data_IF_329976486223
#
_entry.id   IF_329976486223
#
_cell.length_a   1.000
_cell.length_b   1.000
_cell.length_c   1.000
_cell.angle_alpha   90.00
_cell.angle_beta   90.00
_cell.angle_gamma   90.00
#
_symmetry.space_group_name_H-M   'P 1'
#
loop_
_entity.id
_entity.type
_entity.pdbx_description
1 polymer ?
#
# COMPACT_ATOMS: atom_id res chain seq x y z
N UNK A 1 6.87 13.47 17.23
CA UNK A 1 6.26 12.53 16.13
C UNK A 1 5.92 11.56 16.93
N UNK A 2 7.26 10.46 17.03
CA UNK A 2 6.79 8.91 17.47
C UNK A 2 6.52 8.84 18.52
N UNK A 3 6.43 9.62 19.74
CA UNK A 3 6.10 9.17 21.09
C UNK A 3 4.68 9.90 20.98
N UNK A 4 3.63 10.46 20.20
CA UNK A 4 2.53 10.40 19.85
C UNK A 4 2.02 9.60 19.12
N UNK A 5 2.52 9.34 18.05
CA UNK A 5 2.46 7.94 17.53
C UNK A 5 1.94 6.38 18.27
N UNK A 6 3.44 6.35 19.36
CA UNK A 6 3.14 5.56 20.22
C UNK A 6 1.94 5.39 20.90
N UNK A 7 1.72 6.38 21.57
CA UNK A 7 0.26 6.93 22.56
C UNK A 7 -0.72 6.41 21.80
N UNK A 8 -1.28 7.22 20.46
CA UNK A 8 -2.27 6.46 19.77
C UNK A 8 -2.09 5.03 19.27
N UNK A 9 -0.88 4.45 18.95
CA UNK A 9 -1.47 3.10 19.11
C UNK A 9 -1.40 2.16 20.15
N UNK A 10 -1.48 2.83 21.60
CA UNK A 10 -1.50 2.29 22.54
C UNK A 10 -2.66 2.11 22.91
N UNK A 11 -3.65 3.37 22.52
CA UNK A 11 -4.85 3.96 23.09
C UNK A 11 -5.89 3.02 22.31
N UNK A 12 -5.13 2.75 21.31
CA UNK A 12 -6.41 2.21 19.47
C UNK A 12 -6.06 0.57 20.10
N UNK A 13 -5.24 0.43 20.20
CA UNK A 13 -4.85 -1.61 20.62
C UNK A 13 -5.40 -1.60 21.81
N UNK A 14 -5.69 -0.97 23.28
CA UNK A 14 -6.34 -0.87 24.54
C UNK A 14 -7.91 -1.33 24.26
N UNK A 15 -8.28 -0.05 23.17
CA UNK A 15 -9.70 0.55 22.49
C UNK A 15 -10.16 -1.17 21.88
N UNK A 16 -9.47 -1.41 21.40
CA UNK A 16 -9.66 -2.73 20.57
C UNK A 16 -9.90 -3.81 21.63
N UNK A 17 -8.97 -4.20 22.12
CA UNK A 17 -9.19 -5.31 23.63
C UNK A 17 -10.33 -5.08 24.20
N UNK A 18 -10.66 -3.76 24.84
CA UNK A 18 -12.08 -3.71 25.32
C UNK A 18 -13.22 -4.02 24.82
N UNK A 19 -13.19 -3.99 23.20
CA UNK A 19 -14.35 -4.35 22.71
C UNK A 19 -14.15 -6.33 22.50
N UNK A 20 -13.69 -6.59 22.53
CA UNK A 20 -13.51 -7.92 22.71
C UNK A 20 -12.85 -8.70 21.59
N UNK A 21 -12.33 -7.79 20.50
CA UNK A 21 -11.17 -8.31 19.28
C UNK A 21 -10.45 -9.45 19.92
N UNK A 22 -10.40 -10.51 19.00
CA UNK A 22 -9.41 -11.82 18.88
C UNK A 22 -7.77 -11.25 18.69
N UNK A 23 -8.42 -10.01 17.54
CA UNK A 23 -6.64 -9.54 16.95
C UNK A 23 -6.65 -8.00 17.15
N UNK A 24 -5.60 -7.90 16.90
CA UNK A 24 -5.76 -6.30 16.71
C UNK A 24 -4.53 -5.77 15.81
N UNK A 25 -4.99 -4.11 15.58
CA UNK A 25 -3.83 -3.52 14.63
C UNK A 25 -3.16 -2.10 15.23
N UNK A 26 -2.34 -1.96 14.96
CA UNK A 26 -1.80 -0.69 15.35
C UNK A 26 -2.55 0.68 14.94
N UNK A 27 -3.44 0.42 13.98
CA UNK A 27 -4.00 1.61 13.20
C UNK A 27 -3.57 2.44 12.22
N UNK A 28 -1.86 1.88 11.86
CA UNK A 28 -1.35 2.75 10.92
C UNK A 28 -0.81 4.27 10.97
N UNK A 29 -0.99 4.28 12.32
CA UNK A 29 -0.39 5.58 12.65
C UNK A 29 0.69 5.74 12.28
N UNK A 30 1.78 4.69 12.40
CA UNK A 30 3.51 5.65 11.53
C UNK A 30 3.19 5.80 10.31
N UNK A 31 1.93 5.60 9.42
CA UNK A 31 2.10 5.36 7.74
C UNK A 31 1.50 6.80 7.54
N UNK A 32 2.08 7.37 6.66
CA UNK A 32 1.74 8.14 5.79
C UNK A 32 0.21 8.95 4.89
N UNK A 33 -0.13 7.47 4.56
CA UNK A 33 -1.20 6.70 3.67
C UNK A 33 -0.69 4.94 3.55
N UNK A 34 -1.75 4.33 3.80
CA UNK A 34 -1.83 2.75 3.25
C UNK A 34 -1.47 2.87 1.93
N UNK A 35 -1.07 3.82 1.15
CA UNK A 35 -0.80 3.92 -0.62
C UNK A 35 0.45 3.94 -0.84
N UNK A 36 0.98 5.25 0.14
CA UNK A 36 2.38 5.12 0.56
C UNK A 36 3.11 4.06 1.40
N UNK A 37 2.60 3.28 1.99
CA UNK A 37 3.64 2.26 2.67
C UNK A 37 4.74 1.45 1.98
N UNK A 38 4.75 0.99 1.40
CA UNK A 38 5.36 0.23 0.56
C UNK A 38 6.51 1.23 0.02
N UNK A 39 6.26 2.80 -0.82
CA UNK A 39 7.27 3.48 -1.02
C UNK A 39 7.93 4.40 0.13
N UNK A 40 7.73 3.76 1.26
CA UNK A 40 8.19 4.37 2.74
C UNK A 40 9.60 3.18 2.91
N UNK A 41 9.66 1.99 2.54
CA UNK A 41 10.26 1.01 2.62
C UNK A 41 11.54 1.06 1.87
N UNK A 42 11.03 1.52 0.78
CA UNK A 42 12.23 1.46 -0.55
C UNK A 42 12.83 2.97 -0.94
N UNK A 43 14.28 2.79 -1.18
CA UNK A 43 14.55 3.86 -1.95
C UNK A 43 14.54 3.69 -3.58
N UNK A 44 14.23 4.27 -4.67
CA UNK A 44 14.85 4.56 -6.17
C UNK A 44 13.53 5.09 -6.79
N UNK A 45 12.19 5.55 -6.50
CA UNK A 45 11.22 6.35 -7.01
C UNK A 45 11.96 8.22 -6.79
N UNK A 46 11.48 8.15 -8.51
CA UNK A 46 11.44 9.85 -8.09
C UNK A 46 10.53 10.23 -7.13
N UNK A 47 11.53 11.37 -6.44
CA UNK A 47 10.63 12.31 -6.02
C UNK A 47 9.56 13.00 -6.45
N UNK A 48 8.26 13.58 -5.82
CA UNK A 48 7.50 13.91 -6.65
C UNK A 48 8.16 15.38 -6.97
N UNK A 49 7.43 15.97 -7.85
CA UNK A 49 8.19 17.33 -8.06
C UNK A 49 7.15 18.66 -7.41
N UNK A 50 5.85 18.00 -6.76
CA UNK A 50 4.73 18.55 -6.18
C UNK A 50 3.44 18.38 -5.42
N UNK A 51 4.71 17.85 -4.15
CA UNK A 51 3.71 16.95 -2.79
C UNK A 51 3.03 17.76 -2.60
N UNK A 52 3.26 19.53 -2.72
CA UNK A 52 2.22 20.82 -1.97
C UNK A 52 0.89 20.85 -2.85
N UNK A 53 0.68 20.19 -3.85
CA UNK A 53 -0.27 20.61 -4.77
C UNK A 53 -1.65 19.84 -3.79
N UNK A 54 -1.58 18.84 -2.97
CA UNK A 54 -2.34 17.75 -1.91
C UNK A 54 -3.15 19.05 -1.52
N UNK A 55 -2.40 20.04 -0.77
CA UNK A 55 -2.82 20.59 0.53
C UNK A 55 -3.21 22.06 0.25
N UNK A 56 -2.65 22.36 -1.13
CA UNK A 56 -3.28 24.08 -1.68
C UNK A 56 -4.67 23.97 -1.79
N UNK A 57 -5.09 22.90 -2.42
CA UNK A 57 -6.01 22.91 -2.75
C UNK A 57 -7.79 22.22 -2.28
N UNK A 58 -7.32 22.53 -0.23
CA UNK A 58 -8.51 22.17 0.16
C UNK A 58 -9.22 23.48 0.26
N UNK A 59 -10.31 23.80 -0.21
CA UNK A 59 -11.46 24.38 0.25
C UNK A 59 -12.21 24.30 1.72
N UNK A 60 -10.92 24.78 2.99
CA UNK A 60 -11.48 24.15 3.72
C UNK A 60 -12.62 25.40 4.55
N UNK A 61 -13.94 25.74 3.48
CA UNK A 61 -14.96 26.16 3.70
C UNK A 61 -16.03 25.16 3.14
N UNK A 62 -16.01 24.15 2.92
CA UNK A 62 -16.55 23.33 2.05
C UNK A 62 -16.89 21.83 3.48
N UNK A 63 -17.84 21.68 3.39
CA UNK A 63 -19.07 20.67 3.85
C UNK A 63 -18.27 19.35 3.78
N UNK A 64 -18.53 18.16 4.53
CA UNK A 64 -17.80 16.80 4.03
C UNK A 64 -19.04 16.20 3.34
N UNK A 65 -20.25 17.03 3.09
CA UNK A 65 -21.40 16.29 1.97
C UNK A 65 -20.78 17.15 0.93
N UNK A 66 -20.54 18.31 1.02
CA UNK A 66 -20.87 18.73 -0.37
C UNK A 66 -19.53 18.24 -0.87
N UNK A 67 -18.50 17.93 -0.25
CA UNK A 67 -17.00 17.65 -0.46
C UNK A 67 -17.30 15.94 -1.37
N UNK A 68 -17.91 15.17 -0.44
CA UNK A 68 -18.75 14.01 -1.17
C UNK A 68 -19.42 14.41 -2.48
N UNK A 69 -20.41 14.93 -2.38
CA UNK A 69 -21.24 15.44 -3.68
C UNK A 69 -20.08 15.52 -5.06
N UNK A 70 -19.08 16.53 -4.94
CA UNK A 70 -18.76 17.11 -5.98
C UNK A 70 -17.47 15.99 -6.30
N UNK A 71 -17.21 14.97 -5.42
CA UNK A 71 -15.82 13.64 -5.45
C UNK A 71 -16.49 12.68 -6.34
N UNK A 72 -17.86 12.73 -5.85
CA UNK A 72 -18.38 11.02 -6.91
C UNK A 72 -18.13 11.02 -7.95
N UNK A 73 -18.62 12.54 -8.62
CA UNK A 73 -18.38 12.26 -10.18
C UNK A 73 -16.56 12.72 -10.81
N UNK A 74 -15.73 13.12 -9.91
CA UNK A 74 -14.74 13.65 -10.35
C UNK A 74 -13.60 12.43 -9.27
N UNK A 75 -13.79 12.02 -8.17
CA UNK A 75 -13.05 11.01 -7.25
C UNK A 75 -13.43 9.72 -8.44
N UNK A 76 -12.37 9.24 -9.27
CA UNK A 76 -11.98 8.45 -9.74
C UNK A 76 -10.90 8.57 -8.44
N UNK A 77 -10.24 7.24 -7.60
CA UNK A 77 -9.20 6.85 -7.01
C UNK A 77 -8.57 7.98 -6.31
N UNK A 78 -8.54 8.73 -5.33
CA UNK A 78 -7.50 9.77 -5.12
C UNK A 78 -6.25 9.83 -5.76
N UNK A 79 -5.98 10.91 -6.14
CA UNK A 79 -5.11 10.82 -7.29
C UNK A 79 -3.58 9.60 -7.21
N UNK A 80 -4.32 8.83 -7.87
CA UNK A 80 -2.65 7.92 -8.48
C UNK A 80 -1.31 8.58 -8.47
N UNK A 81 -0.36 9.42 -7.83
CA UNK A 81 0.72 10.05 -7.50
C UNK A 81 1.33 8.94 -8.47
N UNK A 82 1.48 8.73 -10.14
CA UNK A 82 2.00 7.21 -10.87
C UNK A 82 3.66 7.93 -10.34
N UNK A 83 4.67 7.55 -9.54
CA UNK A 83 6.01 7.53 -9.47
C UNK A 83 7.37 6.52 -10.16
N UNK A 84 7.84 7.28 -10.85
CA UNK A 84 8.72 6.41 -11.99
C UNK A 84 9.89 5.81 -11.23
N UNK A 85 10.26 5.08 -11.30
CA UNK A 85 11.73 4.25 -10.85
C UNK A 85 13.14 5.20 -11.40
N UNK A 86 14.11 6.28 -10.76
CA UNK A 86 15.39 6.65 -10.92
C UNK A 86 16.07 5.60 -11.28
N UNK A 87 16.06 4.95 -10.15
CA UNK A 87 17.16 3.51 -9.77
C UNK A 87 16.18 1.86 -9.64
N UNK A 88 16.68 0.84 -9.59
CA UNK A 88 15.97 -0.20 -9.38
C UNK A 88 16.00 0.06 -7.73
N UNK A 89 14.76 -0.55 -7.45
CA UNK A 89 14.40 -0.28 -6.06
C UNK A 89 14.91 -1.02 -5.20
N UNK A 90 15.45 -0.64 -3.69
CA UNK A 90 16.06 -1.05 -2.50
C UNK A 90 15.51 -0.94 -1.33
N UNK A 91 15.56 -2.27 -0.25
CA UNK A 91 14.91 -1.46 0.78
C UNK A 91 15.37 -1.04 1.40
N UNK A 92 15.35 0.35 2.17
CA UNK A 92 15.72 0.94 3.31
C UNK A 92 15.07 0.58 4.37
N UNK A 93 14.30 0.35 5.19
CA UNK A 93 13.31 -0.19 6.04
C UNK A 93 11.99 -0.62 5.90
N UNK A 94 12.22 -1.95 6.81
CA UNK A 94 10.87 -2.96 6.87
C UNK A 94 9.94 -1.93 7.75
N UNK A 95 8.92 -1.22 7.23
CA UNK A 95 8.12 -0.39 8.04
C UNK A 95 6.70 -1.59 8.56
N UNK A 96 6.52 -2.57 8.19
CA UNK A 96 5.55 -3.32 8.27
C UNK A 96 6.29 -3.62 9.97
N UNK A 97 7.11 -4.63 9.79
CA UNK A 97 7.51 -5.03 11.08
C UNK A 97 8.33 -4.63 11.91
N UNK A 98 8.15 -2.78 12.04
CA UNK A 98 8.82 -1.95 13.19
C UNK A 98 7.25 -2.03 13.57
N UNK A 99 5.99 -1.77 12.36
CA UNK A 99 4.64 -1.66 12.95
C UNK A 99 4.43 -3.09 13.90
N UNK A 100 4.36 -3.72 13.57
CA UNK A 100 4.19 -5.33 14.31
C UNK A 100 4.98 -5.44 15.83
N UNK A 101 6.28 -5.01 15.84
CA UNK A 101 6.83 -5.32 17.28
C UNK A 101 6.56 -4.16 17.90
N UNK A 102 5.87 -3.04 17.48
CA UNK A 102 5.45 -1.78 18.30
C UNK A 102 4.05 -2.49 19.42
N UNK A 103 3.38 -2.87 17.92
CA UNK A 103 1.73 -3.07 18.15
C UNK A 103 1.93 -5.01 19.51
N UNK A 104 2.65 -5.47 18.83
CA UNK A 104 2.99 -6.83 19.67
C UNK A 104 3.42 -6.37 21.04
N UNK A 105 4.32 -5.64 21.36
CA UNK A 105 4.96 -4.96 22.40
C UNK A 105 3.53 -4.53 23.52
N UNK A 106 2.93 -4.13 22.87
CA UNK A 106 1.54 -3.32 23.74
C UNK A 106 0.63 -4.18 23.78
N UNK A 107 0.36 -4.97 23.04
CA UNK A 107 -1.38 -6.01 22.96
C UNK A 107 -0.84 -7.21 24.07
N UNK A 108 -2.34 -7.55 24.25
CA UNK A 108 -2.61 -8.76 24.79
C UNK A 108 -3.21 -10.11 24.25
N UNK A 109 -3.30 -9.60 22.82
CA UNK A 109 -3.86 -10.36 21.68
C UNK A 109 -3.11 -10.59 20.58
N UNK A 110 -2.77 -11.40 19.80
CA UNK A 110 -2.10 -11.18 18.61
C UNK A 110 -2.37 -9.97 17.92
N UNK A 111 -1.11 -9.59 17.47
CA UNK A 111 -0.93 -8.30 16.34
C UNK A 111 -0.98 -9.08 15.22
N UNK A 112 -2.36 -8.06 14.14
CA UNK A 112 -2.21 -7.97 12.35
C UNK A 112 -1.49 -6.95 11.86
N UNK A 113 -0.87 -7.40 11.27
CA UNK A 113 -0.40 -6.23 9.96
C UNK A 113 -0.85 -6.35 8.81
N UNK A 114 -0.60 -5.22 8.35
CA UNK A 114 -0.96 -4.75 6.39
C UNK A 114 0.10 -4.45 5.93
N UNK A 115 0.16 -5.13 4.63
CA UNK A 115 0.80 -4.92 3.43
C UNK A 115 0.33 -4.25 2.57
N UNK A 116 0.97 -3.66 1.73
CA UNK A 116 0.04 -3.03 0.33
C UNK A 116 0.62 -4.38 -0.80
N UNK A 117 -0.72 -4.83 -1.53
CA UNK A 117 -0.42 -6.10 -2.23
C UNK A 117 0.41 -5.22 -3.67
N UNK A 118 0.80 -6.13 -4.46
CA UNK A 118 2.03 -6.12 -5.81
C UNK A 118 0.87 -5.19 -6.89
N UNK A 119 -0.24 -5.58 -7.23
CA UNK A 119 -1.21 -5.01 -7.72
C UNK A 119 -0.98 -3.47 -7.73
N UNK A 120 -1.50 -2.76 -6.03
CA UNK A 120 -1.79 -1.76 -6.16
C UNK A 120 -0.52 -1.25 -6.14
N UNK A 121 0.53 -1.38 -6.14
CA UNK A 121 1.87 -0.70 -6.01
C UNK A 121 1.94 -0.93 -7.41
N UNK A 122 2.02 -1.71 -8.56
CA UNK A 122 2.03 -1.50 -9.74
C UNK A 122 1.38 0.03 -10.47
N UNK A 123 -0.28 -0.85 -10.39
CA UNK A 123 -0.62 0.52 -10.63
C UNK A 123 0.00 2.18 -10.60
N UNK A 124 0.21 2.22 -9.42
CA UNK A 124 1.05 3.48 -9.12
C UNK A 124 2.49 3.66 -10.03
N UNK A 125 2.43 2.80 -10.62
CA UNK A 125 4.05 3.08 -11.46
C UNK A 125 3.97 3.72 -12.83
N UNK A 126 4.78 4.85 -13.11
CA UNK A 126 5.02 5.35 -14.16
C UNK A 126 6.46 4.80 -15.06
N UNK A 127 5.47 3.79 -15.58
CA UNK A 127 6.88 3.23 -16.29
C UNK A 127 7.53 3.38 -17.88
N UNK A 128 6.69 4.32 -18.03
CA UNK A 128 7.33 5.17 -19.47
C UNK A 128 8.47 6.18 -18.85
N UNK A 129 8.68 6.41 -17.66
CA UNK A 129 9.91 7.56 -16.98
C UNK A 129 11.01 6.30 -16.53
N UNK A 130 10.49 4.87 -16.61
CA UNK A 130 11.27 3.57 -16.05
C UNK A 130 12.07 2.97 -16.62
N UNK A 131 12.01 3.04 -17.81
CA UNK A 131 12.53 1.56 -19.22
C UNK A 131 13.86 1.69 -19.05
N UNK A 132 14.70 3.01 -18.61
CA UNK A 132 16.05 2.50 -18.49
C UNK A 132 16.47 1.79 -17.02
N UNK A 133 15.34 1.93 -15.69
CA UNK A 133 15.81 0.60 -15.12
C UNK A 133 15.08 -0.71 -14.87
N UNK A 134 13.96 -0.74 -15.63
CA UNK A 134 13.23 -1.88 -15.80
C UNK A 134 12.72 -2.45 -16.95
N UNK A 135 12.63 -3.68 -17.54
CA UNK A 135 12.13 -3.70 -19.09
C UNK A 135 10.99 -3.60 -19.40
N UNK A 136 9.82 -4.21 -18.08
CA UNK A 136 8.51 -3.66 -17.94
C UNK A 136 7.93 -3.52 -16.96
N UNK A 137 6.52 -3.62 -17.10
CA UNK A 137 5.93 -3.77 -16.06
C UNK A 137 5.98 -5.58 -15.01
N UNK A 138 6.49 -6.08 -15.72
CA UNK A 138 6.22 -7.57 -14.99
C UNK A 138 7.87 -7.62 -14.80
N UNK A 139 8.66 -7.52 -15.11
CA UNK A 139 10.13 -7.18 -14.18
C UNK A 139 9.70 -6.00 -13.13
N UNK A 140 8.95 -5.07 -13.05
CA UNK A 140 8.96 -4.40 -11.91
C UNK A 140 7.99 -5.13 -11.04
N UNK A 141 7.28 -5.70 -11.07
CA UNK A 141 6.16 -6.61 -10.47
C UNK A 141 7.18 -7.66 -10.14
N UNK A 142 7.89 -8.59 -10.52
CA UNK A 142 8.88 -9.41 -10.02
C UNK A 142 9.64 -8.98 -8.95
N UNK A 143 10.17 -7.69 -8.88
CA UNK A 143 11.35 -7.33 -8.02
C UNK A 143 10.23 -6.81 -6.85
N UNK A 144 8.86 -6.20 -6.79
CA UNK A 144 8.08 -5.82 -6.28
C UNK A 144 7.82 -7.14 -4.92
N UNK A 145 7.32 -8.41 -5.64
CA UNK A 145 7.51 -9.90 -5.13
C UNK A 145 8.56 -10.02 -4.33
N UNK A 146 9.68 -9.84 -5.19
CA UNK A 146 11.10 -10.00 -4.28
C UNK A 146 11.17 -9.50 -2.87
N UNK A 147 11.00 -8.12 -2.74
CA UNK A 147 11.26 -7.32 -1.81
C UNK A 147 10.00 -7.56 -0.89
N UNK A 148 8.63 -7.79 -0.83
CA UNK A 148 8.14 -8.01 -0.04
C UNK A 148 8.15 -9.25 0.81
N UNK A 149 7.92 -10.38 0.12
CA UNK A 149 8.68 -11.97 0.10
C UNK A 149 9.70 -11.48 1.52
N UNK A 150 10.71 -11.20 1.15
CA UNK A 150 11.61 -10.59 2.06
C UNK A 150 11.43 -10.14 3.54
N UNK A 151 10.26 -8.65 3.00
CA UNK A 151 9.28 -8.09 4.66
C UNK A 151 8.87 -9.10 4.86
N UNK A 152 8.21 -9.88 4.30
CA UNK A 152 7.10 -10.83 4.92
C UNK A 152 7.81 -11.96 5.69
N UNK A 153 9.23 -12.61 5.17
CA UNK A 153 9.85 -13.09 6.15
C UNK A 153 10.86 -13.03 7.34
N UNK A 154 10.48 -11.56 6.87
CA UNK A 154 11.11 -11.13 8.61
C UNK A 154 10.12 -11.22 9.47
N UNK A 155 8.95 -10.26 8.93
CA UNK A 155 7.98 -10.69 9.85
C UNK A 155 7.15 -12.18 10.55
N UNK A 156 7.50 -13.11 10.31
CA UNK A 156 7.04 -14.79 10.21
C UNK A 156 8.39 -14.76 10.70
N UNK A 157 9.94 -14.28 10.95
CA UNK A 157 10.79 -14.55 11.91
C UNK A 157 10.69 -13.67 12.83
N UNK A 158 9.78 -12.69 13.15
CA UNK A 158 9.40 -12.10 14.47
C UNK A 158 8.30 -12.56 14.99
N UNK A 159 7.51 -13.91 14.25
CA UNK A 159 6.89 -14.62 15.16
C UNK A 159 5.25 -13.72 14.68
N UNK A 160 5.03 -13.24 13.68
CA UNK A 160 3.99 -12.24 12.90
C UNK A 160 3.05 -13.60 12.77
N UNK A 161 1.74 -13.97 13.24
CA UNK A 161 0.83 -14.73 13.13
C UNK A 161 0.06 -14.13 11.82
N UNK A 162 -0.27 -13.31 11.63
CA UNK A 162 -1.27 -12.62 11.00
C UNK A 162 -0.52 -11.15 9.87
N UNK A 163 -0.25 -11.84 8.79
CA UNK A 163 -0.11 -10.76 7.70
C UNK A 163 -1.21 -10.83 6.58
N UNK A 164 -1.83 -9.59 6.46
CA UNK A 164 -2.95 -8.95 5.25
C UNK A 164 -2.27 -8.45 4.36
N UNK A 165 -2.73 -9.10 3.09
CA UNK A 165 -2.49 -8.50 1.84
C UNK A 165 -3.37 -7.20 1.30
N UNK A 166 -3.32 -6.19 1.21
CA UNK A 166 -3.88 -5.39 1.39
C UNK A 166 -4.17 -5.28 -0.46
N UNK A 167 -5.17 -5.18 -1.64
CA UNK A 167 -5.24 -5.42 -3.02
C UNK A 167 -6.80 -4.85 -3.18
N UNK A 168 -6.79 -3.50 -2.88
CA UNK A 168 -7.74 -2.81 -3.45
C UNK A 168 -7.85 -2.86 -4.89
N UNK A 169 -6.69 -3.15 -5.73
CA UNK A 169 -6.81 -2.89 -6.99
C UNK A 169 -7.72 -3.74 -7.42
N UNK A 170 -8.30 -4.79 -7.42
CA UNK A 170 -8.85 -5.74 -8.03
C UNK A 170 -10.22 -5.12 -8.22
N UNK A 171 -10.67 -3.99 -7.46
CA UNK A 171 -11.71 -3.33 -7.61
C UNK A 171 -11.99 -3.30 -9.23
N UNK A 172 -10.82 -2.49 -9.82
CA UNK A 172 -10.58 -2.23 -11.41
C UNK A 172 -11.13 -3.22 -12.19
N UNK A 173 -11.03 -4.35 -12.13
CA UNK A 173 -10.83 -5.83 -13.00
C UNK A 173 -12.58 -5.81 -13.09
N UNK A 174 -13.61 -5.60 -12.18
CA UNK A 174 -14.98 -5.72 -12.30
C UNK A 174 -15.62 -4.26 -12.53
N UNK A 175 -15.13 -3.26 -12.72
CA UNK A 175 -15.78 -2.42 -12.95
C UNK A 175 -15.32 -1.97 -14.49
N UNK A 176 -16.51 -1.10 -15.33
CA UNK A 176 -16.66 -1.25 -16.46
C UNK A 176 -15.72 0.34 -16.99
N UNK A 177 -15.97 1.20 -16.35
CA UNK A 177 -15.10 2.13 -16.28
C UNK A 177 -13.90 2.30 -16.27
N UNK A 178 -13.44 1.22 -15.52
CA UNK A 178 -11.71 0.79 -15.53
C UNK A 178 -11.20 0.34 -16.27
N UNK A 179 -12.34 -0.70 -17.04
CA UNK A 179 -12.21 -1.31 -17.87
C UNK A 179 -11.48 -0.95 -19.48
N UNK A 180 -12.92 -0.05 -19.60
CA UNK A 180 -12.59 0.38 -20.83
C UNK A 180 -11.68 1.27 -21.09
N UNK A 181 -11.24 2.32 -19.53
CA UNK A 181 -9.92 3.14 -19.41
C UNK A 181 -8.56 2.13 -19.76
N UNK A 182 -8.30 1.24 -19.04
CA UNK A 182 -7.42 0.12 -19.57
C UNK A 182 -7.25 -0.45 -20.81
N UNK A 183 -8.39 -0.72 -21.74
CA UNK A 183 -7.79 -0.75 -22.98
C UNK A 183 -8.14 0.17 -24.26
N UNK A 184 -8.57 1.24 -23.58
CA UNK A 184 -7.91 3.10 -24.02
C UNK A 184 -6.49 3.36 -24.06
N UNK A 185 -6.05 2.74 -23.31
CA UNK A 185 -4.47 2.63 -22.90
C UNK A 185 -3.93 1.44 -23.49
N UNK A 186 -4.38 0.41 -24.80
CA UNK A 186 -3.83 -0.34 -25.28
C UNK A 186 -3.10 -1.62 -23.73
N UNK A 187 -3.90 -0.98 -22.71
CA UNK A 187 -3.54 -2.14 -21.91
C UNK A 187 -4.84 -3.71 -21.96
N UNK A 188 -4.64 -4.76 -21.73
CA UNK A 188 -5.49 -6.06 -21.50
C UNK A 188 -5.44 -6.48 -20.09
N UNK A 189 -7.12 -6.02 -19.64
CA UNK A 189 -7.18 -6.02 -18.46
C UNK A 189 -7.27 -7.79 -17.66
N UNK A 190 -7.33 -8.61 -18.64
CA UNK A 190 -7.38 -9.91 -18.06
C UNK A 190 -5.99 -10.10 -17.97
N UNK A 191 -4.82 -9.89 -18.83
CA UNK A 191 -3.37 -10.05 -18.67
C UNK A 191 -2.97 -9.67 -17.55
N UNK A 192 -3.67 -8.52 -16.93
CA UNK A 192 -3.50 -7.49 -15.86
C UNK A 192 -4.11 -8.47 -14.46
N UNK A 193 -4.76 -8.45 -14.73
CA UNK A 193 -5.69 -9.33 -13.59
C UNK A 193 -4.91 -10.98 -13.33
N UNK A 194 -4.63 -11.74 -13.95
CA UNK A 194 -3.86 -12.83 -14.31
C UNK A 194 -2.64 -12.23 -13.09
N UNK A 195 -1.72 -11.28 -13.73
CA UNK A 195 -0.16 -11.14 -13.31
C UNK A 195 -0.54 -10.59 -11.94
N UNK A 196 -1.44 -10.25 -11.46
CA UNK A 196 -2.16 -9.57 -10.16
C UNK A 196 -2.21 -11.10 -9.33
N UNK A 197 -2.96 -12.32 -9.72
CA UNK A 197 -3.24 -13.46 -8.96
C UNK A 197 -1.82 -14.02 -8.67
N UNK A 198 -1.20 -14.12 -9.97
CA UNK A 198 0.13 -14.82 -9.53
C UNK A 198 0.94 -13.92 -9.17
N UNK A 199 1.14 -12.44 -8.72
CA UNK A 199 1.67 -11.53 -7.98
C UNK A 199 1.44 -12.10 -6.33
N UNK A 200 0.09 -12.17 -6.04
CA UNK A 200 -0.32 -12.47 -4.77
C UNK A 200 -0.02 -13.67 -4.00
N UNK A 201 -0.08 -14.81 -5.10
CA UNK A 201 0.47 -16.31 -4.75
C UNK A 201 1.67 -16.62 -4.68
N UNK A 202 2.76 -15.81 -5.64
CA UNK A 202 4.03 -15.79 -4.94
C UNK A 202 4.18 -15.08 -3.67
N UNK A 203 3.91 -13.92 -3.25
CA UNK A 203 4.29 -13.52 -2.14
C UNK A 203 4.33 -14.49 -0.81
N UNK A 204 2.97 -15.29 -1.15
CA UNK A 204 2.62 -16.24 -0.07
C UNK A 204 3.22 -17.64 -0.26
N UNK A 205 3.77 -18.12 -1.50
CA UNK A 205 4.46 -19.30 -1.50
C UNK A 205 5.52 -19.78 -0.38
N UNK A 206 5.47 -20.62 -0.04
CA UNK A 206 6.30 -21.31 1.07
C UNK A 206 6.47 -21.00 2.08
N UNK A 207 5.48 -20.10 2.86
CA UNK A 207 5.07 -19.61 3.96
C UNK A 207 4.44 -20.23 4.74
N UNK A 208 4.83 -20.43 5.94
CA UNK A 208 3.73 -21.09 6.42
C UNK A 208 2.10 -21.23 6.72
#
# INVERSE_FOLDING_TARGET
LSQAQDQAIRDVVVRQESHGYPVVTDGEFRRHSFQESFSECVAGFDVPKNINLYYEKRNLNETPLERAEQNFEEAGPAIITRRGAAQRLKVVRNLPLEEYRYAESVANVPAKVTILGPDRIAQRFKWESSLNVYKGLDDFVEHIVAIERQMIADLVKAGCKYIQIDAPGYTAYVDKVSLERMRSRGEDPERNLQRSIDADNALIEGFP
#
